data_IF_189072905378
#
_entry.id   IF_189072905378
#
_cell.length_a   1.000
_cell.length_b   1.000
_cell.length_c   1.000
_cell.angle_alpha   90.00
_cell.angle_beta   90.00
_cell.angle_gamma   90.00
#
_symmetry.space_group_name_H-M   'P 1'
#
loop_
_entity.id
_entity.type
_entity.pdbx_description
1 polymer ?
#
# COMPACT_ATOMS: atom_id res chain seq x y z
N UNK A 1 -5.33 -18.76 -5.19
CA UNK A 1 -4.83 -18.58 -4.13
C UNK A 1 -5.93 -17.81 -2.93
N UNK A 2 -6.07 -18.17 -2.34
CA UNK A 2 -6.97 -17.26 -1.04
C UNK A 2 -5.94 -16.35 -0.36
N UNK A 3 -6.78 -15.83 0.79
CA UNK A 3 -5.32 -15.25 1.07
C UNK A 3 -5.07 -15.68 2.53
N UNK A 4 -3.85 -14.98 2.93
CA UNK A 4 -2.81 -15.49 4.08
C UNK A 4 -4.05 -16.33 5.25
N UNK A 5 -3.24 -17.03 5.99
CA UNK A 5 -3.64 -17.35 7.24
C UNK A 5 -3.39 -15.92 8.03
N UNK A 6 -3.92 -15.36 9.49
CA UNK A 6 -3.87 -14.80 10.08
C UNK A 6 -2.28 -14.99 10.85
N UNK A 7 -1.76 -15.61 11.38
CA UNK A 7 -0.74 -16.02 11.87
C UNK A 7 1.07 -15.93 10.65
N UNK A 8 0.03 -16.55 9.31
CA UNK A 8 1.17 -16.13 8.65
C UNK A 8 1.79 -15.04 8.01
N UNK A 9 0.61 -14.40 7.98
CA UNK A 9 0.55 -12.60 7.20
C UNK A 9 1.14 -12.27 8.56
N UNK A 10 1.40 -12.68 10.29
CA UNK A 10 2.25 -11.27 11.38
C UNK A 10 3.93 -12.39 11.16
N UNK A 11 4.15 -13.30 10.97
CA UNK A 11 5.32 -13.76 10.34
C UNK A 11 5.91 -13.08 9.26
N UNK A 12 5.23 -13.31 8.30
CA UNK A 12 5.62 -12.48 7.11
C UNK A 12 6.23 -10.65 7.18
N UNK A 13 5.67 -10.13 7.76
CA UNK A 13 5.43 -8.47 8.39
C UNK A 13 6.65 -8.83 9.46
N UNK A 14 6.98 -9.59 10.04
CA UNK A 14 7.99 -9.62 11.14
C UNK A 14 9.15 -9.93 10.70
N UNK A 15 9.68 -10.70 9.52
CA UNK A 15 10.52 -11.11 8.60
C UNK A 15 10.26 -9.89 8.03
N UNK A 16 9.71 -9.21 7.17
CA UNK A 16 9.65 -7.73 7.23
C UNK A 16 10.61 -6.91 7.43
N UNK A 17 10.04 -6.39 8.69
CA UNK A 17 10.47 -5.43 9.33
C UNK A 17 12.17 -5.78 9.87
N UNK A 18 12.20 -7.01 10.14
CA UNK A 18 13.98 -7.12 10.62
C UNK A 18 14.57 -7.30 9.28
N UNK A 19 14.12 -7.21 7.81
CA UNK A 19 15.22 -7.05 6.74
C UNK A 19 15.23 -5.35 6.51
N UNK A 20 14.25 -4.63 6.90
CA UNK A 20 13.92 -2.88 6.84
C UNK A 20 15.06 -2.58 7.89
N UNK A 21 15.08 -3.13 8.94
CA UNK A 21 15.87 -2.86 9.86
C UNK A 21 17.59 -2.92 9.85
N UNK A 22 17.75 -4.08 9.37
CA UNK A 22 19.37 -4.22 8.83
C UNK A 22 19.49 -3.51 7.83
N UNK A 23 18.52 -2.66 7.16
CA UNK A 23 19.40 -1.81 5.91
C UNK A 23 19.39 -0.79 6.59
N UNK A 24 19.05 -0.03 8.05
CA UNK A 24 19.59 1.11 8.44
C UNK A 24 20.00 2.36 7.40
N UNK A 25 20.48 3.19 7.60
CA UNK A 25 21.29 3.92 6.64
C UNK A 25 21.54 3.76 4.58
N UNK A 26 21.10 2.90 4.50
CA UNK A 26 20.59 2.66 3.10
C UNK A 26 19.48 2.44 2.98
N UNK A 27 18.42 2.74 3.92
CA UNK A 27 16.94 2.44 3.57
C UNK A 27 16.74 3.48 2.76
N UNK A 28 15.41 3.32 1.77
CA UNK A 28 14.94 4.02 0.83
C UNK A 28 13.82 3.52 0.65
N UNK A 29 12.78 4.45 -0.08
CA UNK A 29 11.51 3.88 -0.27
C UNK A 29 11.08 2.71 -1.37
N UNK A 30 11.98 2.58 -2.23
CA UNK A 30 12.33 1.67 -3.33
C UNK A 30 12.56 0.36 -2.67
N UNK A 31 13.66 0.57 -1.59
CA UNK A 31 14.48 -0.45 -0.99
C UNK A 31 12.72 -1.08 0.08
N UNK A 32 11.90 -0.70 0.27
CA UNK A 32 10.66 -0.65 1.31
C UNK A 32 10.09 -1.68 0.22
N UNK A 33 9.41 -0.69 -1.04
CA UNK A 33 8.60 -1.18 -2.21
C UNK A 33 8.88 -2.60 -2.01
N UNK A 34 9.77 -2.42 -2.64
CA UNK A 34 10.65 -4.17 -3.28
C UNK A 34 10.30 -5.23 -2.28
N UNK A 35 10.92 -4.62 -0.78
CA UNK A 35 10.92 -6.02 0.19
C UNK A 35 9.76 -5.91 0.65
N UNK A 36 8.77 -5.28 0.95
CA UNK A 36 7.25 -5.72 1.34
C UNK A 36 6.75 -6.60 -0.06
N UNK A 37 6.59 -6.41 -1.33
CA UNK A 37 5.86 -6.16 -2.05
C UNK A 37 6.17 -7.84 -3.06
N UNK A 38 7.68 -8.16 -2.76
CA UNK A 38 8.01 -9.42 -3.01
C UNK A 38 7.82 -10.45 -1.83
N UNK A 39 7.23 -10.04 -0.69
CA UNK A 39 7.01 -11.33 0.14
C UNK A 39 5.52 -11.37 0.15
N UNK A 40 5.01 -10.83 -0.50
CA UNK A 40 2.99 -10.97 -0.52
C UNK A 40 2.69 -11.40 -1.72
N UNK A 41 2.61 -12.52 -2.06
CA UNK A 41 2.39 -12.87 -3.17
C UNK A 41 0.89 -12.43 -4.36
N UNK A 42 0.18 -12.04 -3.60
CA UNK A 42 -1.50 -11.78 -3.55
C UNK A 42 -1.13 -10.05 -4.16
N UNK A 43 -0.35 -9.15 -3.08
CA UNK A 43 -0.15 -7.57 -3.59
C UNK A 43 0.13 -7.72 -5.34
N UNK A 44 -0.31 -6.92 -6.20
CA UNK A 44 0.12 -6.20 -7.04
C UNK A 44 0.40 -4.61 -7.34
N UNK A 45 0.11 -4.08 -6.81
CA UNK A 45 1.20 -2.78 -6.43
C UNK A 45 1.71 -2.90 -5.02
N UNK A 46 2.41 -2.01 -4.88
CA UNK A 46 3.06 -0.96 -3.45
C UNK A 46 3.37 -0.18 -3.84
N UNK A 47 3.08 1.05 -3.19
CA UNK A 47 3.63 2.16 -3.75
C UNK A 47 3.38 3.63 -2.71
N UNK A 48 4.18 4.64 -2.60
CA UNK A 48 4.10 5.22 -2.25
C UNK A 48 3.56 7.13 -3.24
N UNK A 49 2.71 7.36 -3.09
CA UNK A 49 2.55 8.77 -3.79
C UNK A 49 2.83 9.89 -2.72
N UNK A 50 3.20 11.23 -3.40
CA UNK A 50 3.46 12.20 -2.64
C UNK A 50 2.32 13.88 -3.09
N UNK A 51 1.81 14.34 -1.91
CA UNK A 51 0.87 15.27 -2.73
C UNK A 51 1.60 16.65 -3.15
N UNK A 52 1.02 16.96 -4.41
CA UNK A 52 1.50 17.84 -5.01
C UNK A 52 -0.21 18.89 -4.74
N UNK A 53 -0.01 19.75 -5.47
CA UNK A 53 -0.59 21.16 -5.19
C UNK A 53 -2.47 20.79 -5.18
N UNK A 54 -3.00 19.66 -6.37
CA UNK A 54 -4.34 19.19 -6.20
C UNK A 54 -4.56 17.72 -6.58
N UNK A 55 -3.43 17.07 -6.41
CA UNK A 55 -3.23 15.58 -7.20
C UNK A 55 -2.30 15.24 -6.58
N UNK A 56 -2.11 13.47 -6.87
CA UNK A 56 -1.00 12.88 -6.10
C UNK A 56 -0.10 11.81 -7.00
N UNK A 57 0.91 12.26 -7.06
CA UNK A 57 2.13 11.54 -7.75
C UNK A 57 2.79 10.51 -7.86
N UNK A 58 3.06 9.62 -8.30
CA UNK A 58 3.82 8.37 -7.43
C UNK A 58 4.98 8.68 -7.54
N UNK A 59 5.45 8.81 -6.30
CA UNK A 59 7.36 8.84 -5.79
C UNK A 59 8.12 7.68 -5.91
N UNK A 60 7.40 6.28 -5.23
CA UNK A 60 8.41 5.31 -5.27
C UNK A 60 7.41 4.05 -5.25
N UNK A 61 7.53 2.93 -5.94
CA UNK A 61 6.71 1.93 -6.25
C UNK A 61 6.88 0.52 -7.02
N UNK A 62 7.01 -0.47 -6.33
CA UNK A 62 6.91 -1.94 -7.32
C UNK A 62 6.19 -2.34 -7.56
N UNK A 63 5.69 -2.86 -8.82
CA UNK A 63 4.56 -3.39 -9.48
C UNK A 63 5.08 -4.31 -10.68
N UNK A 64 3.95 -4.95 -11.48
CA UNK A 64 4.27 -5.33 -12.82
C UNK A 64 4.22 -4.43 -13.81
N UNK A 65 2.92 -3.37 -13.10
CA UNK A 65 2.07 -2.52 -14.52
C UNK A 65 2.88 -1.33 -13.96
N UNK A 66 2.54 -0.31 -14.94
CA UNK A 66 2.79 1.37 -15.17
C UNK A 66 1.81 1.86 -14.10
N UNK A 67 1.82 2.48 -13.03
CA UNK A 67 1.33 3.06 -12.05
C UNK A 67 0.11 4.27 -13.00
N UNK A 68 -1.13 4.56 -12.43
CA UNK A 68 -1.99 6.01 -12.80
C UNK A 68 -1.13 7.24 -11.96
N UNK A 69 -0.49 7.94 -12.67
CA UNK A 69 0.71 9.09 -12.17
C UNK A 69 -0.15 10.53 -12.95
N UNK A 70 0.01 11.62 -12.40
CA UNK A 70 -0.71 11.78 -11.75
C UNK A 70 -2.35 11.50 -11.30
N UNK A 71 -2.80 11.15 -10.19
CA UNK A 71 -3.90 11.16 -9.65
C UNK A 71 -5.43 12.02 -9.05
N UNK A 72 -6.11 11.91 -9.51
CA UNK A 72 -6.94 12.98 -8.85
C UNK A 72 -7.31 12.50 -7.43
N UNK A 73 -7.87 13.59 -6.18
CA UNK A 73 -8.29 13.27 -5.20
C UNK A 73 -9.36 12.83 -5.08
N UNK A 74 -10.26 12.09 -5.79
CA UNK A 74 -11.69 11.89 -5.33
C UNK A 74 -11.59 10.09 -5.50
N UNK A 75 -10.27 9.52 -5.86
CA UNK A 75 -10.44 8.11 -5.34
C UNK A 75 -9.96 7.79 -3.87
N UNK A 76 -9.46 6.52 -3.81
CA UNK A 76 -9.05 6.00 -2.48
C UNK A 76 -8.25 6.89 -1.89
N UNK A 77 -6.85 6.94 -2.72
CA UNK A 77 -5.60 7.15 -1.81
C UNK A 77 -6.06 8.93 -1.44
N UNK A 78 -6.73 9.94 -2.71
CA UNK A 78 -7.14 10.64 -2.17
C UNK A 78 -7.97 11.31 -0.87
N UNK A 79 -8.77 9.96 -0.84
CA UNK A 79 -9.88 10.52 0.21
C UNK A 79 -8.88 10.12 1.53
N UNK A 80 -8.03 9.53 1.60
CA UNK A 80 -7.31 8.44 2.53
C UNK A 80 -6.65 10.23 3.37
N UNK A 81 -5.95 10.66 2.34
CA UNK A 81 -5.06 11.82 2.65
C UNK A 81 -5.84 12.94 3.17
N UNK A 82 -7.37 13.09 2.50
CA UNK A 82 -7.88 14.32 3.13
C UNK A 82 -8.61 14.05 4.22
N UNK A 83 -8.87 13.03 4.54
CA UNK A 83 -9.32 12.14 5.83
C UNK A 83 -8.22 12.06 7.00
N UNK A 84 -7.38 11.52 6.55
CA UNK A 84 -6.07 11.50 7.45
C UNK A 84 -6.22 10.18 7.77
N UNK A 85 -6.76 9.26 7.13
CA UNK A 85 -7.44 8.11 8.18
C UNK A 85 -7.02 6.53 6.91
N UNK A 86 -6.90 5.90 7.79
CA UNK A 86 -6.78 4.54 7.10
C UNK A 86 -7.64 4.05 5.83
N UNK A 87 -7.83 3.36 4.76
CA UNK A 87 -8.89 3.36 4.28
C UNK A 87 -9.13 1.72 3.85
N UNK A 88 -9.41 0.55 4.54
CA UNK A 88 -9.33 -0.44 3.56
C UNK A 88 -10.49 -0.60 3.15
N UNK A 89 -10.19 -1.27 1.72
CA UNK A 89 -10.98 -1.57 0.76
C UNK A 89 -11.38 -2.86 0.47
N UNK A 90 -12.84 -3.33 0.90
CA UNK A 90 -12.84 -4.91 0.80
C UNK A 90 -12.70 -5.16 -0.95
N UNK A 91 -13.47 -4.16 -1.34
CA UNK A 91 -14.07 -4.75 -2.98
C UNK A 91 -13.68 -3.45 -3.96
N UNK A 92 -12.39 -2.98 -4.36
CA UNK A 92 -12.37 -2.30 -5.52
C UNK A 92 -13.71 -1.96 -5.94
N UNK A 93 -14.53 -2.65 -6.71
CA UNK A 93 -15.44 -2.26 -7.85
C UNK A 93 -16.54 -1.86 -6.85
N UNK A 94 -16.66 -1.88 -5.62
CA UNK A 94 -17.98 -1.13 -5.03
C UNK A 94 -17.53 -0.27 -4.13
N UNK A 95 -16.11 0.57 -4.70
CA UNK A 95 -16.22 1.95 -3.96
C UNK A 95 -16.13 3.01 -5.10
N UNK A 96 -16.73 4.41 -3.99
CA UNK A 96 -16.99 5.01 -4.82
C UNK A 96 -15.63 6.02 -5.12
N UNK A 97 -15.81 6.57 -6.33
CA UNK A 97 -14.40 6.92 -6.61
C UNK A 97 -13.23 6.57 -6.84
N UNK A 98 -12.71 4.77 -6.86
CA UNK A 98 -12.26 4.17 -7.19
C UNK A 98 -12.07 4.34 -8.47
N UNK A 99 -10.20 4.39 -9.22
CA UNK A 99 -9.50 4.94 -9.88
C UNK A 99 -9.12 3.51 -10.32
N UNK A 100 -9.04 2.91 -11.45
CA UNK A 100 -8.99 1.64 -12.33
C UNK A 100 -7.82 1.95 -12.70
N UNK A 101 -6.59 1.18 -12.12
CA UNK A 101 -5.28 1.81 -12.80
C UNK A 101 -5.09 0.12 -13.37
N UNK A 102 -5.00 -0.54 -12.67
CA UNK A 102 -4.60 -2.21 -12.89
C UNK A 102 -6.25 -3.18 -12.73
N UNK A 103 -6.44 -3.70 -13.65
CA UNK A 103 -7.93 -4.79 -13.17
C UNK A 103 -7.93 -5.99 -12.84
N UNK A 104 -6.55 -5.99 -12.76
CA UNK A 104 -6.57 -7.31 -11.51
C UNK A 104 -6.75 -6.45 -10.19
N UNK A 105 -6.75 -5.73 -9.24
CA UNK A 105 -6.67 -5.28 -8.11
C UNK A 105 -8.00 -5.34 -7.92
N UNK A 106 -8.34 -6.22 -6.70
CA UNK A 106 -9.37 -6.11 -6.21
C UNK A 106 -10.08 -6.01 -4.99
N UNK A 107 -8.63 -5.50 -4.16
CA UNK A 107 -8.84 -4.71 -2.59
C UNK A 107 -7.50 -3.98 -2.72
N UNK A 108 -7.69 -3.22 -1.15
CA UNK A 108 -7.27 -2.46 -1.78
C UNK A 108 -7.17 -1.23 -0.10
N UNK A 109 -5.42 -1.21 0.39
CA UNK A 109 -5.22 -0.41 1.75
C UNK A 109 -4.58 0.84 1.45
N UNK A 110 -5.03 1.75 2.29
CA UNK A 110 -4.20 3.17 1.95
C UNK A 110 -4.22 3.66 2.92
N UNK A 111 -2.94 4.71 3.38
CA UNK A 111 -2.01 4.94 5.17
C UNK A 111 -1.65 6.05 4.43
N UNK A 112 -2.49 7.38 5.10
CA UNK A 112 -2.04 8.33 4.78
C UNK A 112 -0.69 8.82 5.89
N UNK A 113 0.60 9.64 5.28
CA UNK A 113 1.23 10.09 6.54
C UNK A 113 1.77 10.96 6.32
N UNK A 114 2.56 12.03 6.74
CA UNK A 114 3.12 13.46 6.26
C UNK A 114 2.47 13.92 5.04
N UNK A 115 3.06 14.15 4.05
CA UNK A 115 2.73 14.64 2.57
C UNK A 115 2.56 13.38 1.56
N UNK A 116 2.48 12.11 2.13
CA UNK A 116 2.55 10.96 1.15
C UNK A 116 1.53 9.64 1.46
N UNK A 117 1.01 9.12 0.93
CA UNK A 117 0.03 7.99 0.91
C UNK A 117 0.52 6.77 0.78
N UNK A 118 0.56 6.04 1.41
CA UNK A 118 0.92 4.34 0.71
C UNK A 118 0.10 3.75 0.33
N UNK A 119 0.21 3.01 -0.46
CA UNK A 119 -0.60 2.42 -1.77
C UNK A 119 -0.69 1.04 -1.70
N UNK A 120 -1.24 0.37 -1.41
CA UNK A 120 -0.80 -1.33 -1.62
C UNK A 120 -2.46 -1.72 -2.21
N UNK A 121 -2.36 -2.96 -3.30
CA UNK A 121 -3.54 -3.34 -3.87
C UNK A 121 -3.14 -4.77 -4.08
N UNK A 122 -4.28 -5.54 -3.93
CA UNK A 122 -4.55 -6.69 -4.01
C UNK A 122 -5.07 -7.49 -4.99
N UNK A 123 -4.50 -8.54 -5.34
CA UNK A 123 -5.21 -9.51 -6.57
C UNK A 123 -6.80 -10.41 -5.87
N UNK A 124 -6.55 -10.36 -4.57
CA UNK A 124 -7.84 -11.18 -4.01
C UNK A 124 -8.65 -10.54 -3.30
N UNK A 125 -9.81 -10.72 -3.17
CA UNK A 125 -11.36 -9.58 -2.15
C UNK A 125 -10.54 -10.08 -1.18
N UNK A 126 -10.99 -8.94 -0.01
CA UNK A 126 -11.13 -8.28 0.97
C UNK A 126 -9.41 -8.78 2.08
N UNK A 127 -8.66 -8.58 0.94
CA UNK A 127 -7.05 -8.93 1.77
C UNK A 127 -6.84 -8.34 3.20
N UNK A 128 -6.76 -7.36 3.12
CA UNK A 128 -6.53 -6.45 3.90
C UNK A 128 -7.38 -6.64 5.48
N UNK A 129 -6.42 -6.23 6.55
CA UNK A 129 -7.42 -6.07 8.13
C UNK A 129 -6.77 -5.09 8.82
N UNK A 130 -6.53 -5.46 10.39
CA UNK A 130 -6.63 -4.99 11.30
C UNK A 130 -4.82 -5.32 11.66
N UNK A 131 -4.14 -6.10 11.00
CA UNK A 131 -2.89 -7.17 11.01
C UNK A 131 -2.37 -5.73 9.92
N UNK A 132 -2.75 -6.05 8.85
CA UNK A 132 -2.50 -5.04 7.90
C UNK A 132 -1.80 -3.51 8.54
N UNK A 133 -2.83 -3.35 8.90
CA UNK A 133 -3.11 -1.87 9.91
C UNK A 133 -2.31 -1.42 10.75
N UNK A 134 -1.49 -2.56 11.58
CA UNK A 134 -0.75 -2.63 12.77
C UNK A 134 0.67 -2.68 12.02
N UNK A 135 1.14 -3.54 11.14
CA UNK A 135 2.27 -3.30 10.98
C UNK A 135 3.12 -2.61 9.95
N UNK A 136 2.35 -2.25 8.93
CA UNK A 136 2.31 -1.08 7.89
C UNK A 136 2.39 0.63 8.91
N UNK A 137 1.72 0.28 9.76
CA UNK A 137 2.02 1.67 10.51
C UNK A 137 3.37 1.59 11.07
N UNK A 138 3.97 0.20 11.35
CA UNK A 138 5.18 0.25 12.25
C UNK A 138 6.35 0.52 11.04
N UNK A 139 6.18 -0.20 10.15
CA UNK A 139 6.88 0.48 8.88
C UNK A 139 7.04 2.02 8.26
N UNK A 140 5.90 2.31 8.33
CA UNK A 140 6.16 3.90 8.22
C UNK A 140 6.61 4.79 8.95
N UNK A 141 6.43 4.00 10.74
CA UNK A 141 7.22 4.84 11.48
C UNK A 141 8.92 5.10 11.64
N UNK A 142 9.39 3.64 10.42
CA UNK A 142 10.79 3.77 10.47
C UNK A 142 11.41 4.54 8.79
N UNK A 143 10.21 4.85 8.35
CA UNK A 143 10.50 6.00 7.40
C UNK A 143 11.40 7.07 8.12
#
# INVERSE_FOLDING_TARGET
>A
MGKLQPDIKEETYQKAISKIKNLKDELTLDLICNTLYDMFENWNFFGFYVKKTNELEILSYTSDQIPCSPINMNGVCGQSFNSKKIIIVPDVSKFHGHIECDPNSKSEITIPFLNYVLDIDSRELDDFDKIDKKYLKKIIEMI
#
